data_IF_796808775307
#
_entry.id   IF_796808775307
#
_cell.length_a   1.000
_cell.length_b   1.000
_cell.length_c   1.000
_cell.angle_alpha   90.00
_cell.angle_beta   90.00
_cell.angle_gamma   90.00
#
_symmetry.space_group_name_H-M   'P 1'
#
loop_
_entity.id
_entity.type
_entity.pdbx_description
1 polymer ?
#
# COMPACT_ATOMS: atom_id res chain seq x y z
N UNK A 1 22.73 55.72 17.20
CA UNK A 1 22.26 55.20 15.25
C UNK A 1 20.75 55.22 15.04
N UNK A 2 19.91 55.85 15.99
CA UNK A 2 18.60 56.56 16.01
C UNK A 2 19.02 57.96 14.97
N UNK A 3 20.13 58.83 15.36
CA UNK A 3 20.02 60.37 14.36
C UNK A 3 20.57 60.18 13.27
N UNK A 4 21.13 59.48 12.31
CA UNK A 4 21.57 59.29 11.31
C UNK A 4 20.23 58.94 10.31
N UNK A 5 19.13 58.40 10.65
CA UNK A 5 18.08 57.92 10.39
C UNK A 5 17.09 58.84 9.89
N UNK A 6 16.97 59.64 10.82
CA UNK A 6 16.30 60.71 11.04
C UNK A 6 16.41 62.19 9.96
N UNK A 7 18.20 62.16 9.89
CA UNK A 7 18.44 63.42 9.33
C UNK A 7 18.20 62.65 7.41
N UNK A 8 18.51 61.48 6.97
CA UNK A 8 18.11 61.00 5.75
C UNK A 8 16.92 61.12 5.45
N UNK A 9 15.63 60.62 5.91
CA UNK A 9 14.34 60.84 5.73
C UNK A 9 13.80 62.84 5.77
N UNK A 10 14.20 63.40 6.38
CA UNK A 10 14.13 65.09 6.55
C UNK A 10 14.53 65.42 4.76
N UNK A 11 16.08 64.86 4.57
CA UNK A 11 16.76 65.33 3.49
C UNK A 11 16.16 64.99 1.98
N UNK A 12 15.78 63.63 1.79
CA UNK A 12 15.24 62.78 1.09
C UNK A 12 13.44 63.64 0.82
N UNK A 13 12.66 64.13 1.83
CA UNK A 13 11.38 64.52 1.57
C UNK A 13 11.31 66.17 1.11
N UNK A 14 12.68 67.04 1.55
CA UNK A 14 12.97 68.25 1.46
C UNK A 14 13.19 68.59 -0.65
N UNK A 15 14.18 67.67 -0.96
CA UNK A 15 14.33 67.27 -2.26
C UNK A 15 13.08 66.71 -3.09
N UNK A 16 12.12 66.23 -2.78
CA UNK A 16 11.13 65.97 -3.40
C UNK A 16 10.25 66.66 -3.20
N UNK A 17 9.75 67.70 -2.15
CA UNK A 17 9.30 69.00 -2.37
C UNK A 17 9.58 70.23 -2.89
N UNK A 18 10.88 69.66 -3.88
CA UNK A 18 11.44 71.00 -4.61
C UNK A 18 11.61 70.31 -6.51
N UNK A 19 10.69 69.32 -6.91
CA UNK A 19 10.27 68.95 -7.69
C UNK A 19 9.41 69.69 -8.78
N UNK A 20 10.07 70.30 -9.96
CA UNK A 20 9.32 70.90 -10.80
C UNK A 20 7.56 69.76 -11.17
N UNK A 21 6.52 70.50 -10.83
CA UNK A 21 5.49 69.87 -11.55
C UNK A 21 5.78 68.61 -12.44
N UNK A 22 6.01 69.63 -13.78
CA UNK A 22 6.77 68.63 -14.78
C UNK A 22 7.51 67.39 -14.76
N UNK A 23 8.72 67.64 -13.76
CA UNK A 23 8.93 66.40 -13.42
C UNK A 23 8.54 65.24 -12.52
N UNK A 24 7.34 65.43 -11.49
CA UNK A 24 6.55 64.75 -11.25
C UNK A 24 5.24 63.71 -11.81
N UNK A 25 4.67 64.41 -12.98
CA UNK A 25 4.01 63.93 -14.49
C UNK A 25 5.27 63.12 -14.96
N UNK A 26 6.04 63.71 -15.15
CA UNK A 26 6.75 62.89 -16.34
C UNK A 26 7.01 61.24 -15.37
N UNK A 27 7.71 61.32 -14.22
CA UNK A 27 8.04 60.06 -13.52
C UNK A 27 7.07 59.13 -13.18
N UNK A 28 5.01 60.09 -13.05
CA UNK A 28 4.15 58.72 -13.04
C UNK A 28 4.19 58.51 -14.16
N UNK A 29 3.95 58.89 -15.23
CA UNK A 29 3.80 58.67 -16.95
C UNK A 29 5.10 57.37 -17.04
N UNK A 30 6.03 57.68 -16.42
CA UNK A 30 6.97 56.48 -16.86
C UNK A 30 6.78 55.33 -15.76
N UNK A 31 6.37 55.57 -14.11
CA UNK A 31 6.16 54.24 -13.86
C UNK A 31 4.98 53.36 -14.27
N UNK A 32 3.85 54.24 -15.07
CA UNK A 32 2.71 53.45 -15.29
C UNK A 32 3.32 53.13 -16.75
N UNK A 33 4.35 53.16 -17.63
CA UNK A 33 4.65 52.37 -18.96
C UNK A 33 5.46 51.68 -18.83
N UNK A 34 6.01 51.57 -17.38
CA UNK A 34 7.21 50.67 -17.05
C UNK A 34 6.47 49.76 -16.69
N UNK A 35 5.56 49.84 -15.53
CA UNK A 35 4.42 48.86 -15.17
C UNK A 35 3.92 47.97 -16.44
N UNK A 36 3.63 48.68 -17.22
CA UNK A 36 2.51 47.89 -18.21
C UNK A 36 3.56 47.38 -19.05
N UNK A 37 4.50 47.94 -19.73
CA UNK A 37 5.85 46.62 -20.37
C UNK A 37 6.27 45.74 -19.53
N UNK A 38 6.49 45.61 -18.13
CA UNK A 38 6.54 44.46 -17.24
C UNK A 38 5.03 43.61 -17.08
N UNK A 39 4.45 44.33 -16.71
CA UNK A 39 3.54 43.34 -16.83
C UNK A 39 3.03 42.78 -18.26
N UNK A 40 2.87 43.11 -19.80
CA UNK A 40 2.92 42.43 -20.07
C UNK A 40 4.31 41.74 -20.99
N UNK A 41 5.31 42.07 -20.89
CA UNK A 41 6.49 40.86 -20.77
C UNK A 41 6.53 39.53 -19.99
N UNK A 42 5.95 39.50 -18.79
CA UNK A 42 5.28 38.60 -17.92
C UNK A 42 4.40 38.13 -18.47
N UNK A 43 3.35 38.96 -18.65
CA UNK A 43 1.97 37.64 -19.25
C UNK A 43 2.47 37.33 -20.52
N UNK A 44 3.34 37.88 -21.52
CA UNK A 44 3.32 36.71 -22.80
C UNK A 44 4.40 35.67 -22.69
N UNK A 45 5.61 35.45 -21.29
CA UNK A 45 6.31 34.93 -20.93
C UNK A 45 5.29 34.15 -20.03
N UNK A 46 4.54 33.71 -19.00
CA UNK A 46 3.78 33.20 -18.85
C UNK A 46 2.67 32.37 -19.50
N UNK A 47 1.68 32.97 -20.52
CA UNK A 47 0.98 32.29 -21.62
C UNK A 47 1.96 31.67 -22.47
N UNK A 48 2.88 31.94 -22.76
CA UNK A 48 3.63 30.90 -23.81
C UNK A 48 4.31 29.56 -23.29
N UNK A 49 4.22 29.68 -21.53
CA UNK A 49 4.91 28.45 -20.86
C UNK A 49 3.42 27.53 -20.32
N UNK A 50 2.64 28.35 -20.54
CA UNK A 50 1.01 27.98 -19.86
C UNK A 50 0.43 27.22 -21.02
N UNK A 51 0.54 27.54 -22.46
CA UNK A 51 0.13 26.76 -23.26
C UNK A 51 0.46 25.59 -23.93
N UNK A 52 1.08 25.61 -23.13
CA UNK A 52 2.02 24.03 -23.39
C UNK A 52 1.59 22.84 -22.06
N UNK A 53 0.32 23.49 -21.49
CA UNK A 53 0.14 22.61 -20.21
C UNK A 53 -1.23 22.58 -20.85
N UNK A 54 -1.97 21.38 -19.97
CA UNK A 54 -3.47 20.91 -20.45
C UNK A 54 -4.41 22.11 -19.67
N UNK A 55 -4.10 23.06 -19.27
CA UNK A 55 -4.63 24.15 -19.00
C UNK A 55 -6.02 24.83 -20.00
N UNK A 56 -7.29 24.86 -19.68
CA UNK A 56 -8.41 25.38 -20.29
C UNK A 56 -7.98 27.01 -20.69
N UNK A 57 -8.03 27.56 -21.36
CA UNK A 57 -7.35 28.77 -22.25
C UNK A 57 -8.20 29.73 -21.47
N UNK A 58 -9.52 29.73 -20.94
CA UNK A 58 -10.13 30.81 -19.64
C UNK A 58 -8.96 30.98 -18.99
N UNK A 59 -8.50 30.07 -18.35
CA UNK A 59 -7.71 29.75 -17.10
C UNK A 59 -6.58 30.39 -17.56
N UNK A 60 -5.94 29.75 -18.62
CA UNK A 60 -4.51 31.25 -18.76
C UNK A 60 -4.67 32.39 -19.12
N UNK A 61 -6.07 32.79 -19.49
CA UNK A 61 -6.29 34.22 -20.40
C UNK A 61 -6.38 34.96 -18.89
N UNK A 62 -7.44 34.22 -17.75
CA UNK A 62 -7.34 34.57 -16.18
C UNK A 62 -6.20 35.11 -15.36
N UNK A 63 -5.07 34.20 -15.70
CA UNK A 63 -4.20 34.15 -15.30
C UNK A 63 -3.25 34.96 -15.62
N UNK A 64 -3.30 35.37 -16.95
CA UNK A 64 -2.47 36.34 -17.62
C UNK A 64 -2.67 37.78 -17.89
N UNK A 65 -4.18 37.92 -17.03
CA UNK A 65 -4.59 39.91 -16.68
C UNK A 65 -4.42 39.68 -15.10
N UNK A 66 -4.49 38.52 -14.35
CA UNK A 66 -3.68 39.12 -12.97
C UNK A 66 -2.36 38.87 -12.71
N UNK A 67 -1.32 38.66 -13.63
CA UNK A 67 0.23 39.08 -13.74
C UNK A 67 0.19 40.58 -13.97
N UNK A 68 -0.61 41.03 -15.18
CA UNK A 68 -0.64 42.49 -15.40
C UNK A 68 -1.21 43.25 -14.26
N UNK A 69 -1.70 43.33 -13.32
CA UNK A 69 -2.04 43.92 -12.29
C UNK A 69 -1.38 44.03 -11.16
N UNK A 70 -0.40 43.06 -10.88
CA UNK A 70 0.90 42.86 -9.76
C UNK A 70 1.41 44.47 -10.25
N UNK A 71 1.97 44.43 -11.47
CA UNK A 71 2.64 45.89 -11.51
C UNK A 71 2.25 47.04 -11.59
N UNK A 72 1.25 46.83 -12.45
CA UNK A 72 0.26 48.05 -12.14
C UNK A 72 -0.26 48.44 -10.66
N UNK A 73 -0.29 48.03 -9.59
CA UNK A 73 -1.11 48.11 -8.05
C UNK A 73 0.38 48.42 -7.36
N UNK A 74 1.47 48.19 -7.97
CA UNK A 74 2.82 48.72 -7.32
C UNK A 74 3.00 50.01 -7.87
N UNK A 75 3.01 50.76 -9.36
CA UNK A 75 2.95 51.65 -9.83
C UNK A 75 2.01 52.43 -9.24
N UNK A 76 0.56 52.25 -9.09
CA UNK A 76 -0.59 53.33 -8.40
C UNK A 76 0.27 53.29 -6.85
N UNK A 77 0.80 52.61 -5.94
CA UNK A 77 1.70 52.68 -5.21
C UNK A 77 2.86 53.65 -5.01
N UNK A 78 3.02 53.50 -5.93
CA UNK A 78 4.40 54.75 -6.08
C UNK A 78 3.94 56.07 -6.41
N UNK A 79 2.61 56.18 -7.04
CA UNK A 79 2.37 57.33 -7.59
C UNK A 79 2.15 58.66 -6.50
N UNK A 80 1.22 58.26 -5.11
CA UNK A 80 1.43 59.20 -3.67
C UNK A 80 2.50 59.36 -3.20
N UNK A 81 3.47 58.68 -3.40
CA UNK A 81 5.30 58.91 -2.92
C UNK A 81 5.91 59.86 -4.33
N UNK A 82 5.59 59.73 -5.23
CA UNK A 82 6.18 61.07 -6.19
C UNK A 82 5.52 62.45 -5.84
N UNK A 83 4.08 62.43 -5.65
CA UNK A 83 3.16 63.46 -5.26
C UNK A 83 3.11 63.92 -3.81
N UNK A 84 2.81 63.44 -2.94
CA UNK A 84 2.84 63.65 -1.67
C UNK A 84 3.33 62.76 -0.51
N UNK A 85 5.37 62.78 -0.49
CA UNK A 85 5.57 61.73 0.12
C UNK A 85 6.02 62.09 1.29
N UNK A 86 5.30 63.05 2.42
CA UNK A 86 5.46 63.06 3.65
C UNK A 86 4.20 63.19 4.11
N UNK A 87 2.91 63.13 3.64
CA UNK A 87 2.07 62.56 3.84
C UNK A 87 1.62 61.13 3.78
N UNK A 88 2.51 60.79 2.57
CA UNK A 88 2.22 59.16 2.13
C UNK A 88 2.75 58.22 3.35
N UNK A 89 4.56 59.05 3.63
CA UNK A 89 5.10 58.08 4.99
C UNK A 89 4.69 58.33 6.20
N UNK A 90 3.73 59.46 6.67
CA UNK A 90 3.25 60.02 7.71
C UNK A 90 1.94 58.87 8.06
N UNK A 91 1.06 59.26 6.79
CA UNK A 91 -0.24 57.61 6.90
C UNK A 91 0.31 56.27 6.89
N UNK A 92 1.83 56.11 6.37
CA UNK A 92 2.14 54.50 6.25
C UNK A 92 2.44 54.03 8.09
N UNK A 93 3.07 55.58 8.13
CA UNK A 93 3.59 55.03 9.49
C UNK A 93 2.52 55.05 10.60
N UNK A 94 1.51 55.58 10.55
CA UNK A 94 -0.23 55.50 11.28
C UNK A 94 -0.54 54.36 11.23
N UNK A 95 -0.40 53.99 9.80
CA UNK A 95 -1.19 52.55 9.15
C UNK A 95 -0.18 51.00 10.10
N UNK A 96 0.62 51.41 10.15
CA UNK A 96 2.16 50.32 10.87
C UNK A 96 1.98 50.32 12.35
N UNK A 97 1.38 51.98 13.27
CA UNK A 97 1.24 51.21 14.14
C UNK A 97 0.44 50.91 14.75
N UNK A 98 -1.03 51.65 13.60
CA UNK A 98 -2.57 50.78 13.99
C UNK A 98 -2.51 49.50 13.91
N UNK A 99 -1.94 49.11 12.70
CA UNK A 99 -2.17 47.45 11.99
C UNK A 99 -0.60 46.48 13.03
N UNK A 100 -0.09 46.76 13.62
CA UNK A 100 1.17 46.42 13.86
C UNK A 100 1.69 45.34 13.18
N UNK A 101 1.71 46.15 11.96
CA UNK A 101 2.08 45.56 10.70
C UNK A 101 4.07 45.77 10.71
N UNK A 102 4.22 44.73 10.72
CA UNK A 102 5.87 44.59 10.65
C UNK A 102 5.84 44.31 8.90
N UNK A 103 7.00 45.38 8.06
CA UNK A 103 6.79 45.06 6.79
C UNK A 103 8.08 44.57 6.44
N UNK A 104 8.74 44.72 7.48
CA UNK A 104 9.93 43.39 6.99
C UNK A 104 9.68 42.32 7.20
N UNK A 105 9.25 41.96 8.20
CA UNK A 105 8.67 40.35 8.28
C UNK A 105 7.35 39.85 7.39
N UNK A 106 6.78 40.60 6.90
CA UNK A 106 5.86 40.47 6.05
C UNK A 106 6.44 40.39 4.55
N UNK A 107 7.85 40.75 4.12
CA UNK A 107 8.37 40.97 2.96
C UNK A 107 9.10 39.72 3.16
N UNK A 108 9.30 39.04 4.49
CA UNK A 108 10.30 37.98 4.44
C UNK A 108 9.43 36.60 4.08
N UNK A 109 8.14 36.88 5.19
CA UNK A 109 6.99 35.72 4.47
C UNK A 109 6.89 35.99 3.41
N UNK A 110 6.81 36.69 2.47
CA UNK A 110 6.43 36.58 0.99
C UNK A 110 7.40 36.02 0.43
N UNK A 111 9.05 36.25 0.50
CA UNK A 111 10.04 35.88 -0.40
C UNK A 111 9.78 34.14 0.25
N UNK A 112 9.97 34.63 0.88
CA UNK A 112 10.10 33.36 1.77
C UNK A 112 9.03 32.07 1.60
N UNK A 113 8.04 32.51 1.31
CA UNK A 113 6.63 31.82 0.31
C UNK A 113 7.31 31.46 -0.76
N UNK A 114 7.63 32.12 -2.02
CA UNK A 114 8.15 32.29 -3.42
C UNK A 114 8.84 31.23 -3.31
N UNK A 115 9.93 31.49 -2.58
CA UNK A 115 11.38 30.30 -2.52
C UNK A 115 10.87 29.11 -2.06
N UNK A 116 9.88 28.58 -1.42
CA UNK A 116 9.50 27.51 -0.70
C UNK A 116 9.19 26.73 -1.89
N UNK A 117 7.87 27.68 -2.61
CA UNK A 117 6.69 26.97 -4.00
C UNK A 117 7.66 26.82 -4.82
N UNK A 118 8.55 27.62 -5.22
CA UNK A 118 9.72 27.39 -6.32
C UNK A 118 10.76 26.26 -5.86
N UNK A 119 11.54 26.20 -4.69
CA UNK A 119 12.24 25.03 -4.48
C UNK A 119 11.21 23.84 -4.31
N UNK A 120 10.38 23.74 -3.28
CA UNK A 120 9.77 22.90 -3.66
C UNK A 120 8.76 22.25 -4.36
N UNK A 121 8.50 22.83 -5.87
CA UNK A 121 7.83 22.30 -6.79
C UNK A 121 9.21 21.41 -7.70
N UNK A 122 10.56 22.37 -7.71
CA UNK A 122 11.40 21.61 -8.13
C UNK A 122 11.65 20.12 -7.34
N UNK A 123 11.78 19.90 -5.97
CA UNK A 123 12.14 18.97 -4.82
C UNK A 123 10.80 17.91 -5.91
N UNK A 124 9.71 18.25 -5.60
CA UNK A 124 8.82 17.27 -5.44
C UNK A 124 8.78 16.56 -7.16
N UNK A 125 8.87 17.56 -7.99
CA UNK A 125 9.08 16.84 -9.69
C UNK A 125 10.59 16.09 -9.59
N UNK A 126 11.80 16.68 -9.35
CA UNK A 126 12.98 15.39 -8.65
C UNK A 126 12.50 14.08 -8.32
N UNK A 127 11.65 14.40 -6.72
CA UNK A 127 11.28 13.19 -6.29
C UNK A 127 10.45 12.41 -7.45
N UNK A 128 9.48 12.45 -8.21
CA UNK A 128 8.81 12.10 -9.36
C UNK A 128 9.84 11.43 -9.99
N UNK A 129 10.37 12.22 -10.75
CA UNK A 129 11.85 11.79 -11.49
C UNK A 129 12.05 10.52 -11.07
N UNK A 130 12.57 10.65 -9.89
CA UNK A 130 13.94 9.68 -9.12
C UNK A 130 13.13 8.34 -9.30
N UNK A 131 11.96 8.24 -8.63
CA UNK A 131 11.22 7.06 -8.10
C UNK A 131 11.03 6.40 -9.59
N UNK A 132 10.38 7.61 -10.83
CA UNK A 132 9.86 6.90 -12.34
C UNK A 132 11.00 6.49 -12.72
N UNK A 133 12.68 6.64 -12.60
CA UNK A 133 13.27 6.17 -13.01
C UNK A 133 14.12 4.87 -12.34
N UNK A 134 13.93 5.02 -10.92
CA UNK A 134 14.25 3.80 -9.93
C UNK A 134 13.31 2.66 -10.05
N UNK A 135 12.45 2.65 -10.75
CA UNK A 135 11.28 1.70 -10.48
C UNK A 135 11.21 0.81 -12.51
N UNK A 136 12.04 -0.32 -12.57
CA UNK A 136 12.43 -0.78 -13.42
C UNK A 136 11.16 -1.00 -14.65
N UNK A 137 11.05 -0.70 -15.41
CA UNK A 137 10.44 -1.04 -16.77
C UNK A 137 9.94 -2.58 -17.33
N UNK A 138 10.75 -3.60 -16.54
CA UNK A 138 10.67 -5.09 -17.07
C UNK A 138 9.47 -5.76 -15.97
N UNK A 139 9.34 -5.08 -15.19
CA UNK A 139 8.44 -5.56 -14.15
C UNK A 139 6.81 -5.00 -13.99
N UNK A 140 7.06 -3.49 -13.81
CA UNK A 140 6.06 -2.50 -13.22
C UNK A 140 5.82 -1.96 -14.43
N UNK A 141 4.54 -1.75 -15.18
CA UNK A 141 3.49 -0.90 -15.76
C UNK A 141 3.41 0.31 -15.66
N UNK A 142 3.77 0.79 -16.79
CA UNK A 142 4.03 1.96 -17.06
C UNK A 142 2.79 3.12 -16.49
N UNK A 143 1.46 2.93 -16.25
CA UNK A 143 0.47 3.12 -15.08
C UNK A 143 0.65 3.44 -13.67
N UNK A 144 1.03 1.98 -13.69
CA UNK A 144 1.62 2.01 -12.02
C UNK A 144 2.49 2.91 -11.53
N UNK A 145 3.92 2.98 -12.36
CA UNK A 145 4.94 3.51 -11.99
C UNK A 145 4.34 5.28 -12.01
N UNK A 146 3.57 5.73 -13.22
CA UNK A 146 3.33 6.88 -13.22
C UNK A 146 2.10 7.07 -11.99
N UNK A 147 1.47 6.42 -11.06
CA UNK A 147 0.65 6.54 -10.57
C UNK A 147 1.62 6.92 -8.70
N UNK A 148 2.51 5.77 -8.76
CA UNK A 148 3.43 5.74 -7.67
C UNK A 148 4.13 7.26 -7.78
N UNK A 149 4.28 7.46 -9.12
CA UNK A 149 5.20 8.89 -8.96
C UNK A 149 4.68 10.91 -8.59
N UNK A 150 3.08 10.06 -8.92
CA UNK A 150 2.09 10.99 -8.57
C UNK A 150 1.78 11.30 -7.30
N UNK A 151 1.42 10.09 -6.47
CA UNK A 151 1.57 10.24 -4.98
C UNK A 151 2.13 10.80 -4.31
N UNK A 152 3.51 10.64 -4.86
CA UNK A 152 5.00 10.50 -3.99
C UNK A 152 4.66 12.75 -4.35
N UNK A 153 4.29 13.01 -5.56
CA UNK A 153 4.66 14.49 -6.01
C UNK A 153 3.73 15.30 -5.16
N UNK A 154 2.52 14.55 -4.85
CA UNK A 154 1.28 15.21 -3.83
C UNK A 154 2.00 15.30 -2.56
N UNK A 155 2.64 14.47 -2.27
CA UNK A 155 3.02 14.05 -0.47
C UNK A 155 3.96 14.83 0.09
N UNK A 156 4.66 15.35 -1.60
CA UNK A 156 5.73 16.19 -1.16
C UNK A 156 5.23 18.07 -1.07
N UNK A 157 3.76 18.34 -2.01
CA UNK A 157 3.27 19.33 -2.18
C UNK A 157 2.71 19.27 -0.89
N UNK A 158 1.72 18.76 -0.17
CA UNK A 158 1.16 18.68 1.43
C UNK A 158 2.36 18.90 2.27
N UNK A 159 3.43 18.53 2.25
CA UNK A 159 4.82 18.66 2.94
C UNK A 159 5.56 20.41 3.11
N UNK A 160 4.87 20.78 1.79
CA UNK A 160 5.64 22.11 1.21
C UNK A 160 4.06 23.31 1.62
N UNK A 161 3.24 22.73 1.61
CA UNK A 161 2.27 23.47 2.25
C UNK A 161 1.80 23.70 3.64
N UNK A 162 2.37 22.48 4.66
CA UNK A 162 2.45 22.94 6.00
C UNK A 162 3.88 23.65 6.08
N UNK A 163 4.89 23.83 5.62
CA UNK A 163 5.61 24.31 5.96
C UNK A 163 5.32 26.28 5.85
N UNK A 164 4.61 26.29 4.49
CA UNK A 164 3.92 27.55 3.89
C UNK A 164 3.09 28.07 5.52
N UNK A 165 2.39 27.45 5.76
CA UNK A 165 1.53 27.66 7.10
C UNK A 165 2.24 27.77 8.17
N UNK A 166 3.10 27.15 8.27
CA UNK A 166 4.42 27.77 9.59
C UNK A 166 5.12 28.92 9.53
N UNK A 167 5.09 28.87 8.23
CA UNK A 167 5.99 30.17 8.10
C UNK A 167 4.86 31.57 8.46
N UNK A 168 3.94 31.34 7.75
CA UNK A 168 2.78 32.56 8.06
C UNK A 168 2.31 32.74 9.68
N UNK A 169 2.64 31.48 10.80
CA UNK A 169 2.39 31.44 12.04
C UNK A 169 0.84 30.96 11.77
N UNK A 170 0.37 30.25 10.83
CA UNK A 170 -0.86 29.63 11.12
C UNK A 170 -0.93 28.21 12.13
N UNK A 171 -2.15 28.80 12.78
CA UNK A 171 -2.14 27.13 13.74
C UNK A 171 -2.20 25.78 12.75
N UNK A 172 -1.28 25.11 13.14
CA UNK A 172 -1.51 23.93 12.08
C UNK A 172 -2.57 22.57 12.88
N UNK A 173 -3.21 23.07 13.94
CA UNK A 173 -4.18 22.29 14.78
C UNK A 173 -5.21 21.80 14.14
N UNK A 174 -5.76 22.65 13.40
CA UNK A 174 -6.60 22.23 12.30
C UNK A 174 -6.56 21.04 11.18
N UNK A 175 -5.86 21.72 9.81
CA UNK A 175 -4.88 20.61 9.28
C UNK A 175 -4.24 19.41 9.64
N UNK A 176 -4.02 19.26 10.75
CA UNK A 176 -3.31 17.89 11.45
C UNK A 176 -4.24 17.58 12.06
N UNK A 177 -5.05 17.85 12.32
CA UNK A 177 -6.57 17.03 13.00
C UNK A 177 -7.07 16.12 12.02
N UNK A 178 -7.24 17.28 10.74
CA UNK A 178 -7.77 16.71 9.16
C UNK A 178 -7.67 15.76 8.72
N UNK A 179 -5.88 15.92 8.30
CA UNK A 179 -4.98 14.57 8.13
C UNK A 179 -4.78 13.46 8.59
N UNK A 180 -5.09 13.59 10.32
CA UNK A 180 -5.38 12.58 11.04
C UNK A 180 -6.42 11.38 10.27
N UNK A 181 -7.91 11.97 10.54
CA UNK A 181 -8.92 12.09 9.77
C UNK A 181 -8.36 10.79 9.03
N UNK A 182 -7.69 11.89 7.58
CA UNK A 182 -7.78 11.11 6.28
C UNK A 182 -6.80 9.62 6.63
N UNK A 183 -5.59 9.72 7.25
CA UNK A 183 -4.92 8.93 7.93
C UNK A 183 -5.16 7.80 8.64
N UNK A 184 -6.43 7.77 9.29
CA UNK A 184 -6.97 7.08 10.11
C UNK A 184 -7.81 6.13 9.14
N UNK A 185 -8.64 6.73 8.12
CA UNK A 185 -9.40 6.23 6.92
C UNK A 185 -8.79 5.56 6.22
N UNK A 186 -7.09 6.10 5.74
CA UNK A 186 -6.67 5.23 4.81
C UNK A 186 -6.03 3.68 5.44
N UNK A 187 -6.07 4.17 6.56
CA UNK A 187 -5.39 2.96 7.86
C UNK A 187 -5.96 1.58 7.62
N UNK A 188 -7.27 1.98 7.75
CA UNK A 188 -8.37 1.02 7.77
C UNK A 188 -8.67 0.45 6.32
N UNK A 189 -8.51 1.03 5.22
CA UNK A 189 -8.78 0.39 4.17
C UNK A 189 -7.50 -0.42 3.21
N UNK A 190 -6.26 0.10 4.22
CA UNK A 190 -5.29 -0.83 3.65
C UNK A 190 -4.92 -2.45 4.67
N UNK A 191 -5.58 -2.21 5.78
CA UNK A 191 -5.63 -2.76 7.24
C UNK A 191 -5.42 -4.75 6.16
N UNK A 192 -5.99 -4.82 5.82
CA UNK A 192 -6.29 -6.59 5.07
C UNK A 192 -5.10 -7.25 4.60
N UNK A 193 -4.38 -5.92 3.82
CA UNK A 193 -3.11 -6.19 2.69
C UNK A 193 -2.22 -5.95 3.41
N UNK A 194 -2.23 -5.58 4.24
CA UNK A 194 -1.09 -5.07 5.86
C UNK A 194 -0.97 -6.94 6.53
N UNK A 195 -1.99 -7.35 6.98
CA UNK A 195 -1.95 -8.59 7.74
C UNK A 195 -1.96 -9.14 6.74
N UNK A 196 -1.55 -9.53 5.00
CA UNK A 196 -1.34 -10.80 4.31
C UNK A 196 0.20 -10.31 3.93
N UNK A 197 1.21 -9.17 4.31
CA UNK A 197 1.96 -9.17 4.20
C UNK A 197 2.69 -9.60 5.16
N UNK A 198 2.57 -9.00 6.53
CA UNK A 198 3.05 -9.47 7.62
C UNK A 198 2.53 -11.17 7.87
N UNK A 199 1.68 -11.73 7.71
CA UNK A 199 1.34 -13.27 7.92
C UNK A 199 2.40 -14.13 6.32
N UNK A 200 2.47 -13.50 5.58
CA UNK A 200 3.13 -13.82 4.47
C UNK A 200 4.87 -13.95 4.64
N UNK A 201 5.28 -12.69 5.40
CA UNK A 201 6.26 -12.73 5.85
C UNK A 201 6.46 -13.87 7.13
N UNK A 202 5.94 -13.62 8.16
CA UNK A 202 6.10 -15.05 8.99
C UNK A 202 5.91 -16.75 8.69
N UNK A 203 5.42 -16.82 7.27
CA UNK A 203 5.44 -18.13 6.90
C UNK A 203 6.41 -18.49 5.96
N UNK A 204 6.89 -17.57 5.47
CA UNK A 204 8.79 -17.79 4.93
C UNK A 204 9.94 -17.54 5.78
N UNK A 205 9.63 -17.01 7.27
CA UNK A 205 10.83 -17.61 7.75
C UNK A 205 10.22 -18.30 8.96
N UNK A 206 9.18 -19.11 9.25
CA UNK A 206 8.72 -20.30 10.28
C UNK A 206 8.54 -21.54 9.39
N UNK A 207 8.27 -21.50 8.27
CA UNK A 207 8.35 -22.34 7.13
C UNK A 207 7.86 -23.52 7.93
N UNK A 208 6.31 -23.45 8.03
CA UNK A 208 5.56 -24.48 8.26
C UNK A 208 5.44 -25.22 7.41
N UNK A 209 5.52 -24.74 6.19
CA UNK A 209 5.16 -26.14 4.86
C UNK A 209 6.72 -25.60 3.93
N UNK A 210 6.81 -26.59 2.92
CA UNK A 210 7.64 -25.98 1.82
C UNK A 210 7.31 -25.86 0.75
N UNK A 211 7.46 -25.62 -0.27
CA UNK A 211 7.23 -25.66 -1.79
C UNK A 211 7.32 -26.87 -1.67
N UNK A 212 6.25 -28.01 -2.67
CA UNK A 212 6.17 -28.99 -3.00
C UNK A 212 5.28 -30.00 -1.63
N UNK A 213 5.03 -29.44 -0.45
CA UNK A 213 4.43 -30.09 0.57
C UNK A 213 2.41 -30.20 0.20
N UNK A 214 2.31 -31.41 -0.08
CA UNK A 214 0.64 -31.09 0.25
C UNK A 214 -0.03 -30.73 1.61
N UNK A 215 -1.00 -29.65 1.39
CA UNK A 215 -1.43 -29.12 2.48
C UNK A 215 -3.10 -29.10 2.16
N UNK A 216 -3.57 -29.34 3.72
CA UNK A 216 -5.05 -29.05 3.63
C UNK A 216 -5.24 -27.96 5.21
N UNK A 217 -5.59 -26.58 3.93
CA UNK A 217 -5.86 -25.42 4.92
C UNK A 217 -7.47 -25.24 5.50
N UNK A 218 -8.09 -25.11 6.15
CA UNK A 218 -9.45 -25.04 6.89
C UNK A 218 -9.32 -23.98 7.50
N UNK A 219 -9.90 -22.66 6.66
CA UNK A 219 -10.35 -21.44 7.63
C UNK A 219 -11.97 -21.08 8.41
N UNK A 220 -12.25 -20.45 9.14
CA UNK A 220 -13.70 -20.42 9.77
C UNK A 220 -14.64 -19.38 8.44
N UNK A 221 -13.72 -18.95 7.76
CA UNK A 221 -14.64 -18.58 6.16
C UNK A 221 -14.75 -18.83 5.31
N UNK A 222 -13.83 -20.07 5.04
CA UNK A 222 -13.34 -20.36 3.41
C UNK A 222 -13.62 -21.75 3.36
N UNK A 223 -13.94 -22.10 2.32
CA UNK A 223 -13.76 -23.92 2.10
C UNK A 223 -12.40 -24.52 2.46
N UNK A 224 -12.86 -25.33 2.49
CA UNK A 224 -11.19 -26.31 3.35
C UNK A 224 -10.69 -26.46 1.77
N UNK A 225 -9.57 -26.12 1.38
CA UNK A 225 -8.62 -26.57 0.46
C UNK A 225 -6.96 -27.47 0.77
N UNK A 226 -7.72 -28.44 -0.60
CA UNK A 226 -6.19 -29.36 -0.81
C UNK A 226 -5.40 -29.47 -1.79
N UNK A 227 -4.16 -29.47 -1.51
CA UNK A 227 -4.03 -28.58 -2.63
C UNK A 227 -1.86 -29.00 -1.77
N UNK A 228 -1.51 -29.25 -3.64
CA UNK A 228 0.29 -29.06 -3.61
C UNK A 228 0.60 -27.29 -3.60
N UNK A 229 1.73 -27.09 -2.73
CA UNK A 229 2.29 -25.47 -2.28
C UNK A 229 3.04 -25.09 -3.89
N UNK A 230 2.97 -24.71 -4.46
CA UNK A 230 3.29 -23.99 -5.50
C UNK A 230 4.43 -23.08 -5.40
N UNK A 231 3.92 -21.97 -4.51
CA UNK A 231 4.50 -20.44 -4.03
C UNK A 231 3.88 -20.26 -2.95
N UNK A 232 5.14 -19.06 -2.22
CA UNK A 232 4.41 -18.61 -1.17
C UNK A 232 5.04 -17.42 -1.40
N UNK A 233 3.94 -16.50 -1.93
CA UNK A 233 4.24 -15.15 -2.31
C UNK A 233 4.27 -13.92 -0.69
N UNK A 234 4.39 -12.71 -0.93
CA UNK A 234 4.45 -11.65 -0.23
C UNK A 234 2.69 -11.76 0.32
N UNK A 235 2.05 -11.80 -0.16
CA UNK A 235 0.83 -11.80 0.18
C UNK A 235 -0.37 -12.76 -0.03
N UNK A 236 -0.03 -14.11 -0.65
CA UNK A 236 -0.83 -15.22 -1.12
C UNK A 236 0.26 -16.34 -0.92
N UNK A 237 -0.14 -17.20 -0.87
CA UNK A 237 0.27 -18.71 -0.91
C UNK A 237 -0.73 -19.19 -2.17
N UNK A 238 -0.20 -19.93 -2.82
CA UNK A 238 -0.70 -20.65 -4.05
C UNK A 238 -0.27 -22.30 -4.21
N UNK A 239 -1.80 -22.77 -4.29
CA UNK A 239 -1.70 -24.19 -4.02
C UNK A 239 -2.01 -24.55 -5.66
N UNK A 240 -1.64 -25.73 -6.11
CA UNK A 240 -2.44 -26.66 -7.00
C UNK A 240 -3.14 -27.54 -6.37
N UNK A 241 -4.26 -28.21 -6.72
CA UNK A 241 -4.83 -28.76 -6.59
C UNK A 241 -5.24 -29.83 -7.11
N UNK A 242 -5.91 -30.70 -6.32
CA UNK A 242 -5.54 -32.60 -6.84
C UNK A 242 -6.52 -32.87 -8.49
N UNK A 243 -7.52 -31.70 -8.63
CA UNK A 243 -8.02 -31.14 -9.79
C UNK A 243 -7.00 -30.85 -10.87
N UNK A 244 -6.07 -30.01 -10.54
CA UNK A 244 -5.42 -29.38 -11.04
C UNK A 244 -5.28 -27.67 -11.57
N UNK A 245 -6.23 -27.47 -10.54
CA UNK A 245 -6.59 -25.96 -10.76
C UNK A 245 -5.71 -24.88 -10.07
N UNK A 246 -5.23 -23.93 -9.87
CA UNK A 246 -4.47 -23.15 -9.15
C UNK A 246 -5.17 -22.24 -8.34
N UNK A 247 -5.30 -22.16 -6.96
CA UNK A 247 -5.64 -21.52 -5.94
C UNK A 247 -5.03 -20.53 -5.58
N UNK A 248 -4.75 -18.94 -5.20
CA UNK A 248 -3.87 -18.23 -4.14
C UNK A 248 -4.89 -17.79 -2.89
N UNK A 249 -4.69 -18.04 -2.10
CA UNK A 249 -4.96 -18.18 -0.27
C UNK A 249 -4.21 -16.80 0.14
N UNK A 250 -5.01 -16.05 0.52
CA UNK A 250 -4.65 -14.64 1.02
C UNK A 250 -3.45 -15.01 2.32
N UNK A 251 -2.34 -15.04 2.44
CA UNK A 251 -1.54 -15.06 3.57
C UNK A 251 -2.17 -15.51 5.15
N UNK A 252 -3.17 -14.08 5.36
CA UNK A 252 -4.20 -13.79 6.50
C UNK A 252 -4.74 -14.95 6.92
N UNK A 253 -5.03 -15.86 6.00
CA UNK A 253 -6.55 -16.74 5.78
C UNK A 253 -5.50 -17.98 6.27
N UNK A 254 -4.45 -18.26 5.33
CA UNK A 254 -3.49 -19.33 6.10
C UNK A 254 -2.83 -19.32 7.06
N UNK A 255 -2.43 -17.86 7.44
CA UNK A 255 -1.93 -18.45 9.19
C UNK A 255 -2.66 -17.92 9.89
N UNK A 256 -3.85 -17.77 9.88
CA UNK A 256 -5.04 -17.40 10.91
C UNK A 256 -6.00 -18.77 10.82
N UNK A 257 -5.55 -19.64 10.14
CA UNK A 257 -6.44 -21.14 10.45
C UNK A 257 -5.72 -22.52 10.85
N UNK A 258 -6.48 -23.15 10.05
CA UNK A 258 -5.57 -24.47 10.81
C UNK A 258 -4.93 -25.24 9.48
N UNK A 259 -3.20 -25.45 9.59
CA UNK A 259 -2.73 -25.86 8.12
C UNK A 259 -2.36 -27.44 8.58
N UNK A 260 -2.67 -28.31 7.79
CA UNK A 260 -2.57 -29.77 8.00
C UNK A 260 -1.33 -29.94 7.07
N UNK A 261 -0.18 -30.25 7.27
CA UNK A 261 0.82 -30.67 6.57
C UNK A 261 0.28 -32.06 6.17
N UNK A 262 0.33 -32.78 4.87
CA UNK A 262 -0.08 -34.08 4.44
C UNK A 262 1.20 -34.89 4.46
N UNK A 263 2.33 -34.26 4.29
CA UNK A 263 3.65 -34.34 3.45
C UNK A 263 5.06 -34.50 4.24
N UNK A 264 4.78 -33.52 5.50
CA UNK A 264 5.40 -33.28 6.35
C UNK A 264 6.49 -34.82 6.40
N UNK A 265 5.89 -35.51 7.09
CA UNK A 265 5.98 -36.76 7.33
C UNK A 265 6.40 -37.98 6.10
N UNK A 266 7.42 -38.57 6.38
CA UNK A 266 7.22 -39.14 5.10
C UNK A 266 6.32 -40.77 5.11
N UNK A 267 5.62 -40.85 5.82
CA UNK A 267 4.65 -41.70 6.42
C UNK A 267 3.29 -41.41 6.42
N UNK A 268 2.10 -42.13 6.40
CA UNK A 268 1.13 -41.43 6.81
C UNK A 268 0.46 -42.83 7.83
N UNK A 269 -0.42 -42.79 8.43
CA UNK A 269 -1.12 -43.86 8.49
C UNK A 269 -2.47 -44.08 7.65
N UNK A 270 -3.21 -45.16 7.36
CA UNK A 270 -4.44 -45.97 6.85
C UNK A 270 -5.06 -46.23 7.10
N UNK A 271 -6.08 -46.31 7.84
CA UNK A 271 -7.06 -46.93 8.21
C UNK A 271 -8.13 -47.60 6.71
N UNK A 272 -8.50 -49.01 6.97
CA UNK A 272 -9.51 -49.70 6.31
C UNK A 272 -10.37 -50.22 7.12
N UNK A 273 -11.68 -49.94 7.06
CA UNK A 273 -12.64 -50.29 7.89
C UNK A 273 -13.72 -51.83 7.41
N UNK A 274 -13.34 -53.03 7.46
CA UNK A 274 -13.51 -54.14 6.68
C UNK A 274 -14.75 -54.52 7.25
N UNK A 275 -16.18 -54.77 7.40
CA UNK A 275 -17.34 -54.94 7.98
C UNK A 275 -17.49 -56.97 6.96
N UNK A 276 -17.60 -57.55 8.23
CA UNK A 276 -18.16 -59.10 7.92
C UNK A 276 -18.90 -59.87 8.53
N UNK A 277 -19.44 -60.63 7.70
CA UNK A 277 -20.70 -61.05 8.83
C UNK A 277 -19.93 -61.97 9.75
N UNK A 278 -20.56 -62.54 11.00
CA UNK A 278 -20.23 -62.89 12.41
C UNK A 278 -19.66 -64.23 12.40
N UNK A 279 -20.19 -64.78 11.46
CA UNK A 279 -19.87 -66.15 10.86
C UNK A 279 -18.45 -66.36 10.16
N UNK A 280 -18.31 -65.18 9.45
CA UNK A 280 -16.62 -65.42 9.00
C UNK A 280 -15.29 -64.66 9.70
N UNK A 281 -16.14 -63.80 11.19
CA UNK A 281 -15.10 -63.61 12.06
C UNK A 281 -14.23 -64.58 13.13
N UNK A 282 -13.16 -65.14 12.88
CA UNK A 282 -12.49 -65.86 13.69
C UNK A 282 -11.50 -65.29 14.60
N UNK A 283 -11.79 -64.98 15.70
CA UNK A 283 -10.95 -63.94 16.59
C UNK A 283 -9.61 -64.20 16.59
N UNK A 284 -8.82 -65.27 16.80
CA UNK A 284 -7.48 -65.48 16.44
C UNK A 284 -6.93 -65.97 15.26
N UNK A 285 -7.88 -65.92 14.00
CA UNK A 285 -7.67 -66.69 12.51
C UNK A 285 -7.63 -65.34 11.82
N UNK A 286 -8.94 -64.43 11.72
CA UNK A 286 -8.92 -63.32 10.58
C UNK A 286 -7.81 -62.38 11.14
N UNK A 287 -7.46 -62.55 12.30
CA UNK A 287 -6.73 -60.38 12.38
C UNK A 287 -5.41 -61.13 11.49
N UNK A 288 -4.86 -62.55 12.41
CA UNK A 288 -3.79 -63.22 11.94
C UNK A 288 -3.42 -62.94 10.29
N UNK A 289 -4.75 -63.78 9.73
CA UNK A 289 -4.57 -63.63 8.27
C UNK A 289 -4.26 -62.23 7.29
N UNK A 290 -5.01 -61.47 7.61
CA UNK A 290 -5.01 -60.11 7.52
C UNK A 290 -3.68 -59.35 7.17
N UNK A 291 -2.85 -59.83 8.58
CA UNK A 291 -1.71 -59.06 9.03
C UNK A 291 -0.87 -59.49 7.94
N UNK A 292 -0.76 -61.04 7.96
CA UNK A 292 0.35 -61.49 7.10
C UNK A 292 0.21 -61.25 5.70
N UNK A 293 -1.33 -61.12 4.95
CA UNK A 293 -1.23 -60.36 3.70
C UNK A 293 -1.03 -58.91 3.32
N UNK A 294 -0.79 -58.44 4.54
CA UNK A 294 -0.42 -56.75 4.60
C UNK A 294 0.74 -56.47 4.39
N UNK A 295 1.87 -57.24 5.74
CA UNK A 295 2.88 -57.57 5.68
C UNK A 295 3.65 -58.64 4.75
N UNK A 296 2.79 -58.56 3.49
CA UNK A 296 3.77 -59.24 2.57
C UNK A 296 4.06 -58.03 0.85
N UNK A 297 3.00 -56.63 1.45
CA UNK A 297 3.05 -55.66 0.63
C UNK A 297 4.13 -55.15 0.35
N UNK A 298 5.34 -54.83 0.34
CA UNK A 298 6.69 -54.30 0.22
C UNK A 298 6.14 -52.83 0.22
N UNK A 299 5.25 -52.12 0.03
CA UNK A 299 5.22 -50.91 -0.15
C UNK A 299 4.42 -50.30 1.21
N UNK A 300 3.67 -51.30 1.83
CA UNK A 300 3.32 -51.37 3.55
C UNK A 300 4.39 -50.45 4.39
N UNK A 301 4.49 -50.15 5.58
CA UNK A 301 5.70 -49.98 6.08
C UNK A 301 5.94 -51.06 7.15
N UNK A 302 6.75 -51.44 7.65
CA UNK A 302 7.00 -52.73 8.58
C UNK A 302 6.89 -52.17 9.71
N UNK A 303 7.16 -50.72 10.44
CA UNK A 303 7.51 -49.83 11.41
C UNK A 303 6.64 -48.67 10.94
N UNK A 304 5.57 -48.22 12.04
CA UNK A 304 4.97 -48.68 12.85
C UNK A 304 4.26 -50.31 12.10
N UNK A 305 4.11 -51.01 13.24
CA UNK A 305 3.60 -52.75 12.81
C UNK A 305 2.08 -52.25 12.17
N UNK A 306 1.62 -53.05 10.94
CA UNK A 306 0.24 -52.71 10.78
C UNK A 306 -0.40 -53.55 12.39
N UNK A 307 -1.33 -53.31 12.67
CA UNK A 307 -2.34 -53.50 13.78
C UNK A 307 -4.03 -53.94 12.93
N UNK A 308 -4.53 -55.08 13.46
CA UNK A 308 -5.96 -55.30 13.24
C UNK A 308 -6.75 -55.28 14.07
N UNK A 309 -8.01 -54.22 14.13
CA UNK A 309 -8.37 -54.29 15.80
C UNK A 309 -10.01 -54.54 15.57
N UNK A 310 -11.02 -55.07 16.01
CA UNK A 310 -11.79 -55.06 16.25
C UNK A 310 -12.75 -54.29 16.88
N UNK A 311 -13.46 -53.87 16.61
CA UNK A 311 -14.03 -51.87 16.99
C UNK A 311 -15.59 -52.65 17.16
N UNK A 312 -16.40 -53.92 17.25
CA UNK A 312 -17.49 -54.07 17.59
C UNK A 312 -18.56 -54.87 16.63
N UNK A 313 -19.26 -54.59 16.96
CA UNK A 313 -20.74 -55.94 16.08
C UNK A 313 -21.85 -54.46 15.46
N UNK A 314 -22.13 -54.21 14.70
CA UNK A 314 -23.02 -53.61 13.97
C UNK A 314 -24.80 -54.42 14.40
N UNK A 315 -25.57 -53.42 13.98
CA UNK A 315 -27.24 -53.96 14.42
C UNK A 315 -27.15 -55.29 13.21
N UNK A 316 -26.92 -55.16 11.99
CA UNK A 316 -26.89 -56.39 11.49
C UNK A 316 -26.12 -57.84 11.36
N UNK A 317 -25.68 -57.65 12.62
CA UNK A 317 -24.34 -58.69 13.53
C UNK A 317 -23.93 -59.04 12.22
N UNK A 318 -22.75 -57.64 11.91
CA UNK A 318 -21.23 -57.92 11.23
C UNK A 318 -20.25 -57.64 12.13
N UNK A 319 -19.14 -57.99 12.31
CA UNK A 319 -18.38 -57.57 12.80
C UNK A 319 -17.07 -56.72 12.02
N UNK A 320 -16.86 -55.36 12.57
CA UNK A 320 -16.45 -54.10 12.22
C UNK A 320 -14.90 -54.47 12.71
N UNK A 321 -14.55 -54.82 11.60
CA UNK A 321 -12.71 -54.50 11.89
C UNK A 321 -11.98 -53.61 11.26
N UNK A 322 -11.15 -53.01 12.25
CA UNK A 322 -10.29 -51.77 11.44
C UNK A 322 -8.93 -52.51 11.19
N UNK A 323 -8.14 -52.05 10.27
CA UNK A 323 -7.13 -52.55 9.19
C UNK A 323 -6.09 -51.10 9.91
N UNK A 324 -5.16 -51.05 11.03
CA UNK A 324 -4.42 -49.65 10.40
C UNK A 324 -2.99 -49.96 9.89
N UNK A 325 -2.23 -49.59 8.75
CA UNK A 325 -0.50 -49.35 8.56
C UNK A 325 -0.57 -48.28 8.18
N UNK A 326 0.60 -48.12 7.80
CA UNK A 326 1.61 -47.24 7.58
C UNK A 326 2.00 -47.09 6.05
N UNK A 327 1.84 -45.89 5.01
CA UNK A 327 2.44 -45.71 3.34
C UNK A 327 3.32 -44.75 3.50
N UNK A 328 3.95 -44.76 2.69
CA UNK A 328 4.19 -43.17 2.11
C UNK A 328 3.74 -42.39 1.75
N UNK A 329 3.52 -41.30 2.23
CA UNK A 329 2.84 -39.98 2.34
C UNK A 329 2.34 -39.70 0.38
N UNK A 330 3.28 -39.98 -0.29
CA UNK A 330 3.53 -39.79 -1.72
C UNK A 330 2.66 -40.82 -2.59
N UNK A 331 2.30 -42.00 -2.26
CA UNK A 331 2.05 -42.64 -3.09
C UNK A 331 1.17 -43.67 -2.27
N UNK A 332 -0.34 -43.25 -2.32
CA UNK A 332 -1.71 -43.22 -2.14
C UNK A 332 -2.14 -44.59 -3.04
N UNK A 333 -1.99 -44.98 -4.45
CA UNK A 333 -1.73 -46.23 -5.00
C UNK A 333 -1.83 -47.19 -4.07
N UNK A 334 -0.51 -47.47 -3.59
CA UNK A 334 -0.32 -48.90 -2.07
C UNK A 334 -2.02 -48.88 -1.39
N UNK A 335 -3.05 -48.33 -1.16
CA UNK A 335 -3.91 -47.94 -0.76
C UNK A 335 -4.88 -49.48 -1.15
N UNK A 336 -4.94 -48.97 -3.09
CA UNK A 336 -5.81 -49.57 -4.26
C UNK A 336 -5.05 -51.35 -4.00
N UNK A 337 -3.86 -51.41 -3.81
CA UNK A 337 -3.33 -52.73 -3.95
C UNK A 337 -3.23 -53.52 -2.10
N UNK A 338 -3.22 -52.97 -1.28
CA UNK A 338 -4.10 -53.43 0.09
C UNK A 338 -4.93 -53.74 -0.15
N UNK A 339 -6.45 -53.21 -0.59
CA UNK A 339 -7.87 -53.32 -0.82
C UNK A 339 -8.45 -54.81 -1.81
N UNK A 340 -7.16 -54.81 -2.95
CA UNK A 340 -6.87 -55.72 -3.94
C UNK A 340 -6.94 -57.18 -2.76
N UNK A 341 -5.42 -56.94 -2.04
CA UNK A 341 -5.41 -58.40 -1.19
C UNK A 341 -6.37 -58.05 -0.13
N UNK A 342 -6.68 -57.53 0.14
CA UNK A 342 -8.07 -57.73 1.60
C UNK A 342 -8.89 -58.42 0.94
N UNK A 343 -9.54 -58.04 -0.59
CA UNK A 343 -10.77 -58.80 -1.12
C UNK A 343 -9.95 -59.95 -1.03
N UNK A 344 -9.38 -60.35 -1.60
CA UNK A 344 -8.58 -61.60 -2.02
C UNK A 344 -8.32 -62.45 -0.38
N UNK A 345 -8.61 -62.27 0.65
CA UNK A 345 -8.69 -62.85 2.20
C UNK A 345 -9.96 -62.60 3.17
N UNK A 346 -10.47 -61.60 2.42
CA UNK A 346 -11.59 -61.72 2.53
C UNK A 346 -13.08 -61.23 1.65
N UNK A 347 -13.47 -62.05 0.67
CA UNK A 347 -13.94 -61.88 -0.42
C UNK A 347 -15.43 -61.53 -0.26
N UNK A 348 -15.79 -61.62 1.14
CA UNK A 348 -17.27 -61.21 1.55
C UNK A 348 -17.28 -59.67 2.22
N UNK A 349 -16.34 -59.41 2.46
CA UNK A 349 -16.35 -58.24 3.22
C UNK A 349 -16.45 -56.79 2.50
N UNK A 350 -17.45 -56.07 3.05
CA UNK A 350 -17.71 -54.94 2.93
C UNK A 350 -16.40 -53.63 3.15
N UNK A 351 -15.45 -53.76 2.41
CA UNK A 351 -14.37 -52.88 2.61
C UNK A 351 -14.61 -50.91 2.37
N UNK A 352 -14.05 -50.35 3.40
CA UNK A 352 -14.30 -48.69 3.50
C UNK A 352 -12.99 -48.47 3.62
N UNK A 353 -12.55 -47.24 3.29
CA UNK A 353 -11.50 -46.66 3.52
C UNK A 353 -11.55 -45.21 4.13
N UNK A 354 -11.63 -45.40 5.71
CA UNK A 354 -11.61 -44.27 6.70
C UNK A 354 -10.46 -43.11 6.08
N UNK A 355 -10.89 -42.37 5.64
CA UNK A 355 -9.98 -41.13 4.82
C UNK A 355 -9.07 -40.73 5.87
N UNK A 356 -8.02 -40.15 6.25
CA UNK A 356 -7.70 -39.09 7.60
C UNK A 356 -7.69 -38.10 7.55
N UNK A 357 -7.93 -37.58 8.43
CA UNK A 357 -8.17 -35.95 8.76
C UNK A 357 -7.46 -35.08 7.52
N UNK A 358 -8.15 -34.18 6.54
CA UNK A 358 -6.95 -33.80 5.76
C UNK A 358 -7.59 -34.07 4.09
N UNK A 359 -8.59 -35.36 3.82
CA UNK A 359 -9.10 -35.27 2.37
C UNK A 359 -10.03 -35.05 2.36
N UNK A 360 -10.55 -33.95 1.92
CA UNK A 360 -12.03 -33.59 1.84
C UNK A 360 -11.88 -32.58 0.44
#
# INVERSE_FOLDING_TARGET
>A
MFFISHLNSTTNAQIIETMSLTLQIILTIAAILVALLIGWLLRRQAVRRLHNTVLDNWIIQTLGVLIVIVPLLIAALAIPIVWHPAIFFDYWRSLQLQLHINVAALLGEVIGTLLLIALGIGAARTIQAVIMRGLSTNRIDINTRTLIGRIFYILTLILIAFWILSLWNISLSVPVAALSVVTVAITFSIQDILKDLVCGFYILIERPFHIGDQISTTSAVAVPYTGTVEDVQLRATRLRLISGEEVSIPNALVFGGVVVNNTHYMERRVIITAKLAEENFVKDETPQQILKAIQELEAVRPKPEPQVLLKGYNTDKQAIVQVRFWVPSRQLSVISDVIYTLHKVLPDADLEVSEPLGNV
#
